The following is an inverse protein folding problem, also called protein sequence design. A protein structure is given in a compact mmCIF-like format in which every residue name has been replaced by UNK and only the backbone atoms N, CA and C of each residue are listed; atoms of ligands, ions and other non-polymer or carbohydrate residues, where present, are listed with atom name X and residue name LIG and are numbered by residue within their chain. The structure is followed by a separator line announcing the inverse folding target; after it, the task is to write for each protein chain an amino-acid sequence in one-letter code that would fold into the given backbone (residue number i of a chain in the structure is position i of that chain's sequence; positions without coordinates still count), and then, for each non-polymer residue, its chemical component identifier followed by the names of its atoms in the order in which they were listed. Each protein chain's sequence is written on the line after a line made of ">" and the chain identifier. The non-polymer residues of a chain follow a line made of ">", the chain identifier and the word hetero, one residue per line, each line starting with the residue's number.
data_IF_985810009584
#
_entry.id   IF_985810009584
#
_cell.length_a   1.000
_cell.length_b   1.000
_cell.length_c   1.000
_cell.angle_alpha   90.00
_cell.angle_beta   90.00
_cell.angle_gamma   90.00
#
_symmetry.space_group_name_H-M   'P 1'
#
loop_
_entity.id
_entity.type
_entity.pdbx_description
1 polymer ?
#
# COMPACT_ATOMS: atom_id res chain seq x y z
N UNK A 1 16.82 -2.63 -26.90
CA UNK A 1 17.71 -1.03 -26.00
C UNK A 1 17.32 -1.14 -24.55
N UNK A 2 18.28 -1.02 -23.66
CA UNK A 2 18.58 -1.23 -22.82
C UNK A 2 18.38 0.07 -21.81
N UNK A 3 17.16 -0.35 -20.67
CA UNK A 3 15.62 0.65 -20.11
C UNK A 3 17.17 1.16 -18.84
N UNK A 4 17.46 2.30 -18.53
CA UNK A 4 17.94 2.99 -17.28
C UNK A 4 16.52 2.67 -16.19
N UNK A 5 16.97 2.57 -15.40
CA UNK A 5 15.76 2.43 -13.35
C UNK A 5 14.84 1.12 -14.00
N UNK A 6 15.29 0.10 -14.58
CA UNK A 6 14.07 -1.33 -14.70
C UNK A 6 14.88 -2.04 -14.95
N UNK A 7 14.67 -3.10 -14.47
CA UNK A 7 15.30 -4.77 -14.80
C UNK A 7 15.16 -5.12 -16.30
N UNK A 8 16.02 -5.32 -16.73
CA UNK A 8 16.82 -5.99 -18.41
C UNK A 8 17.21 -6.99 -18.02
N UNK A 9 16.73 -8.19 -19.39
CA UNK A 9 17.45 -9.62 -18.92
C UNK A 9 18.36 -9.29 -19.99
N UNK A 10 19.70 -9.23 -20.24
CA UNK A 10 20.63 -9.13 -20.87
C UNK A 10 21.34 -10.22 -21.17
N UNK A 11 22.08 -10.16 -22.17
CA UNK A 11 22.98 -11.32 -22.11
C UNK A 11 25.30 -11.10 -22.21
N UNK A 12 25.65 -11.97 -21.36
CA UNK A 12 27.44 -11.41 -20.82
C UNK A 12 27.74 -11.04 -22.37
N UNK A 13 28.11 -10.12 -23.13
CA UNK A 13 29.19 -10.24 -23.91
C UNK A 13 30.60 -10.78 -24.12
N UNK A 14 31.12 -9.91 -22.72
CA UNK A 14 32.57 -10.17 -22.48
C UNK A 14 32.93 -10.21 -20.80
N UNK A 15 33.49 -10.73 -20.68
CA UNK A 15 34.38 -10.76 -19.54
C UNK A 15 35.52 -9.80 -19.13
N UNK A 16 35.89 -8.93 -18.22
CA UNK A 16 36.91 -8.26 -18.29
C UNK A 16 37.57 -7.86 -16.37
N UNK A 17 38.23 -6.89 -16.63
CA UNK A 17 39.04 -6.85 -15.41
C UNK A 17 37.75 -6.27 -14.54
N UNK A 18 37.48 -4.98 -14.71
CA UNK A 18 36.01 -4.33 -14.38
C UNK A 18 35.20 -4.67 -13.98
N UNK A 19 34.59 -6.31 -14.70
CA UNK A 19 33.29 -6.64 -14.83
C UNK A 19 32.63 -7.56 -15.79
N UNK A 20 31.39 -7.95 -16.14
CA UNK A 20 31.20 -8.30 -17.32
C UNK A 20 29.85 -7.16 -17.89
N UNK A 21 30.44 -7.49 -19.15
CA UNK A 21 29.97 -6.41 -20.04
C UNK A 21 28.57 -7.20 -20.55
N UNK A 22 27.34 -6.49 -20.05
CA UNK A 22 26.21 -7.26 -20.88
C UNK A 22 25.68 -6.54 -22.52
N UNK A 23 24.87 -7.12 -22.81
CA UNK A 23 23.80 -6.39 -23.75
C UNK A 23 22.83 -7.05 -24.09
N UNK A 24 21.74 -6.18 -25.15
CA UNK A 24 20.51 -6.67 -25.58
C UNK A 24 20.50 -6.72 -27.13
N UNK A 25 21.88 -6.81 -27.83
CA UNK A 25 22.20 -7.61 -29.24
C UNK A 25 21.74 -6.20 -30.53
N UNK A 26 20.97 -4.82 -29.50
CA UNK A 26 21.37 -3.78 -30.70
C UNK A 26 22.81 -3.17 -30.95
N UNK A 27 23.76 -3.23 -30.02
CA UNK A 27 24.90 -2.72 -29.81
C UNK A 27 25.16 -1.89 -28.77
N UNK A 28 23.86 -1.57 -27.83
CA UNK A 28 24.34 -1.03 -26.46
C UNK A 28 24.82 -1.84 -25.31
N UNK A 29 25.63 -1.64 -24.81
CA UNK A 29 26.47 -2.23 -23.49
C UNK A 29 26.19 -1.89 -22.08
N UNK A 30 26.14 -2.42 -21.30
CA UNK A 30 26.23 -2.31 -19.75
C UNK A 30 26.86 -2.95 -19.02
N UNK A 31 28.18 -1.91 -18.23
CA UNK A 31 28.97 -2.83 -17.22
C UNK A 31 28.39 -3.56 -16.41
N UNK A 32 28.51 -4.53 -15.59
CA UNK A 32 28.23 -5.54 -14.71
C UNK A 32 29.24 -5.76 -13.70
N UNK A 33 29.93 -4.27 -12.18
CA UNK A 33 30.77 -4.76 -11.67
C UNK A 33 31.44 -6.03 -11.00
N UNK A 34 32.20 -6.40 -10.89
CA UNK A 34 33.01 -7.94 -10.31
C UNK A 34 32.64 -7.63 -8.69
N UNK A 35 32.45 -6.57 -8.06
CA UNK A 35 32.11 -6.12 -6.98
C UNK A 35 30.54 -6.27 -6.19
N UNK A 36 29.47 -6.39 -7.56
CA UNK A 36 28.52 -7.01 -7.62
C UNK A 36 27.55 -7.59 -8.04
N UNK A 37 28.73 -8.97 -8.54
CA UNK A 37 28.18 -10.30 -8.46
C UNK A 37 27.83 -11.31 -7.71
N UNK A 38 26.46 -11.88 -7.60
CA UNK A 38 26.39 -12.33 -6.63
C UNK A 38 26.43 -13.82 -7.06
N UNK A 39 26.88 -14.92 -8.44
CA UNK A 39 27.21 -15.70 -8.77
C UNK A 39 28.60 -15.73 -9.21
N UNK A 40 28.50 -17.43 -10.14
CA UNK A 40 29.31 -17.36 -11.38
C UNK A 40 28.77 -17.37 -12.31
N UNK A 41 29.20 -16.95 -13.29
CA UNK A 41 28.25 -16.69 -14.14
C UNK A 41 29.29 -16.56 -16.12
N UNK A 42 29.20 -17.05 -16.88
CA UNK A 42 29.78 -17.28 -18.12
C UNK A 42 29.86 -16.19 -19.47
N UNK A 43 30.32 -16.00 -20.20
CA UNK A 43 29.98 -14.99 -20.92
C UNK A 43 29.06 -16.45 -22.10
N UNK A 44 28.09 -15.49 -22.71
CA UNK A 44 26.44 -15.67 -23.68
C UNK A 44 25.47 -16.00 -22.46
N UNK A 45 25.51 -16.46 -21.11
CA UNK A 45 24.66 -16.48 -20.46
C UNK A 45 24.08 -15.35 -20.15
N UNK A 46 22.70 -15.44 -19.74
CA UNK A 46 21.58 -14.13 -20.04
C UNK A 46 20.90 -14.01 -18.44
N UNK A 47 21.18 -12.73 -17.83
CA UNK A 47 20.90 -12.09 -16.62
C UNK A 47 20.00 -11.21 -16.22
N UNK A 48 19.61 -11.48 -15.38
CA UNK A 48 18.17 -10.19 -15.25
C UNK A 48 18.90 -9.67 -14.30
N UNK A 49 19.05 -7.74 -14.64
CA UNK A 49 20.41 -7.08 -14.04
C UNK A 49 19.20 -5.80 -13.84
N UNK A 50 19.19 -4.98 -12.59
CA UNK A 50 18.85 -3.71 -12.53
C UNK A 50 19.82 -2.71 -13.74
N UNK A 51 19.54 -1.40 -14.00
CA UNK A 51 20.31 -0.89 -14.50
C UNK A 51 19.87 0.72 -14.18
N UNK A 52 21.11 1.17 -13.52
CA UNK A 52 21.07 2.42 -13.11
C UNK A 52 22.58 3.47 -13.33
N UNK A 53 22.07 4.55 -13.16
CA UNK A 53 23.84 5.18 -12.90
C UNK A 53 24.15 5.38 -11.31
N UNK A 54 25.85 4.89 -11.68
CA UNK A 54 26.71 5.66 -10.93
C UNK A 54 26.84 6.98 -10.51
N UNK A 55 27.97 7.04 -9.18
CA UNK A 55 28.07 8.68 -9.09
C UNK A 55 28.98 9.42 -9.89
N UNK A 56 29.37 9.02 -11.35
CA UNK A 56 29.40 9.63 -12.21
C UNK A 56 28.63 9.38 -13.44
N UNK A 57 27.69 9.12 -13.29
CA UNK A 57 26.40 9.38 -14.37
C UNK A 57 26.69 8.19 -15.22
N UNK A 58 27.47 7.01 -15.19
CA UNK A 58 27.73 6.11 -16.23
C UNK A 58 26.77 5.00 -15.58
N UNK A 59 26.40 4.42 -17.05
CA UNK A 59 25.08 3.20 -16.56
C UNK A 59 25.81 2.00 -16.06
N UNK A 60 25.60 1.22 -14.94
CA UNK A 60 25.92 0.12 -14.61
C UNK A 60 24.66 -0.42 -13.87
N UNK A 61 25.02 -2.10 -14.40
CA UNK A 61 24.15 -2.99 -14.18
C UNK A 61 24.33 -3.43 -12.41
N UNK A 62 23.18 -3.93 -11.56
CA UNK A 62 23.21 -4.68 -11.12
C UNK A 62 22.39 -6.28 -10.71
N UNK A 63 22.59 -6.99 -10.00
CA UNK A 63 21.75 -8.12 -9.94
C UNK A 63 21.29 -8.10 -8.39
N UNK A 64 21.69 -7.57 -8.12
CA UNK A 64 20.33 -6.64 -6.63
C UNK A 64 19.30 -5.86 -7.34
N UNK A 65 18.23 -6.71 -6.87
CA UNK A 65 17.07 -5.64 -7.40
C UNK A 65 16.42 -4.93 -6.58
N UNK A 66 16.13 -3.70 -6.89
CA UNK A 66 15.91 -2.33 -6.18
C UNK A 66 14.44 -2.66 -5.48
N UNK A 67 14.01 -1.90 -4.13
CA UNK A 67 13.07 -1.84 -3.79
C UNK A 67 11.58 -1.67 -5.17
N UNK A 68 11.82 -0.38 -5.48
CA UNK A 68 10.77 0.50 -6.60
C UNK A 68 11.66 0.48 -7.90
N UNK A 69 11.45 0.50 -9.20
CA UNK A 69 11.71 0.92 -10.14
C UNK A 69 11.47 2.24 -10.62
N UNK A 70 12.16 2.96 -11.63
CA UNK A 70 11.68 3.98 -12.20
C UNK A 70 10.47 4.61 -12.61
N UNK A 71 10.12 5.19 -12.02
CA UNK A 71 8.81 5.89 -12.39
C UNK A 71 7.27 5.14 -11.78
N UNK A 72 8.19 4.75 -10.21
CA UNK A 72 7.00 4.23 -9.60
C UNK A 72 6.99 4.65 -7.81
N UNK A 73 6.17 4.86 -7.32
CA UNK A 73 6.29 5.11 -5.70
C UNK A 73 7.11 4.10 -4.96
N UNK A 74 7.82 4.26 -3.56
CA UNK A 74 8.60 3.83 -2.45
C UNK A 74 8.28 3.96 -1.11
N UNK A 75 7.93 2.87 -0.16
CA UNK A 75 8.39 3.69 1.16
C UNK A 75 9.34 3.43 1.45
N UNK A 76 10.24 4.12 1.53
CA UNK A 76 11.63 3.89 1.56
C UNK A 76 12.30 4.82 3.11
N UNK A 77 13.17 4.05 3.83
CA UNK A 77 14.07 4.46 4.65
C UNK A 77 15.57 5.61 4.39
N UNK A 78 15.26 6.85 5.50
CA UNK A 78 16.29 7.68 4.94
C UNK A 78 17.85 6.64 5.56
N UNK A 79 18.59 6.71 4.73
CA UNK A 79 19.85 6.60 5.81
C UNK A 79 20.59 7.43 6.26
N UNK A 80 20.98 8.39 5.21
CA UNK A 80 21.91 9.77 5.45
C UNK A 80 21.20 10.95 5.27
N UNK A 81 21.37 11.83 5.99
CA UNK A 81 21.13 13.24 5.23
C UNK A 81 21.88 14.42 5.18
N UNK A 82 22.25 14.92 4.12
CA UNK A 82 23.29 16.27 3.94
C UNK A 82 22.45 17.42 3.64
N UNK A 83 23.09 18.48 3.61
CA UNK A 83 22.79 19.87 3.39
C UNK A 83 22.15 20.17 1.88
N UNK A 84 22.77 19.22 0.59
CA UNK A 84 21.95 19.05 -0.48
C UNK A 84 21.01 18.31 -0.80
N UNK A 85 20.44 17.06 0.45
CA UNK A 85 19.01 16.24 0.61
C UNK A 85 19.06 15.48 0.87
N UNK A 86 18.57 14.00 1.06
CA UNK A 86 18.75 13.09 1.68
C UNK A 86 18.89 11.73 0.86
N UNK A 87 19.74 10.32 1.58
CA UNK A 87 19.84 9.39 0.60
C UNK A 87 19.02 8.44 1.63
N UNK A 88 18.30 7.29 0.37
CA UNK A 88 17.45 6.32 1.01
C UNK A 88 17.53 5.45 0.48
N UNK A 89 17.78 4.07 1.26
CA UNK A 89 18.09 2.67 1.01
C UNK A 89 16.45 2.39 0.10
N UNK A 90 16.92 1.97 -1.18
CA UNK A 90 16.09 1.61 -2.36
C UNK A 90 16.45 -0.18 -2.31
N UNK A 91 17.46 -0.45 -1.55
CA UNK A 91 17.95 -2.21 -1.99
C UNK A 91 18.90 -2.11 -2.81
N UNK A 92 19.77 -0.94 -3.47
CA UNK A 92 20.99 -1.08 -3.79
C UNK A 92 21.95 0.12 -3.16
N UNK A 93 23.29 -0.74 -3.50
CA UNK A 93 24.80 -0.45 -3.14
C UNK A 93 24.76 1.42 -3.12
N UNK A 94 24.07 1.89 -4.16
CA UNK A 94 24.29 3.16 -4.46
C UNK A 94 22.42 3.83 -3.99
N UNK A 95 22.53 4.50 -2.95
CA UNK A 95 21.40 5.37 -1.98
C UNK A 95 20.63 6.23 -2.92
N UNK A 96 19.49 5.61 -3.16
CA UNK A 96 18.43 7.06 -4.02
C UNK A 96 18.90 8.68 -3.05
N UNK A 97 18.90 9.42 -3.69
CA UNK A 97 19.34 10.96 -3.81
C UNK A 97 17.86 11.39 -3.69
N UNK A 98 17.37 12.27 -2.98
CA UNK A 98 16.30 13.20 -2.78
C UNK A 98 16.57 14.56 -2.21
N UNK A 99 16.58 15.36 -3.33
CA UNK A 99 17.56 16.93 -3.25
C UNK A 99 16.35 17.72 -2.11
N UNK A 100 16.88 18.58 -1.56
CA UNK A 100 15.67 19.32 -0.52
C UNK A 100 15.23 19.57 -0.96
N UNK A 101 15.22 20.71 -2.41
CA UNK A 101 13.74 21.14 -2.79
C UNK A 101 12.73 20.24 -3.23
N UNK A 102 13.31 18.52 -3.39
CA UNK A 102 12.20 17.34 -3.96
C UNK A 102 11.53 16.78 -2.06
N UNK A 103 11.48 17.36 -1.10
CA UNK A 103 11.31 16.91 -0.02
C UNK A 103 10.04 18.41 0.03
N UNK A 104 8.58 17.15 0.23
CA UNK A 104 7.63 18.10 0.62
C UNK A 104 7.71 19.07 2.44
N UNK A 105 8.48 17.54 2.64
CA UNK A 105 9.08 18.45 4.45
C UNK A 105 10.35 17.93 4.63
N UNK A 106 11.03 17.96 5.36
CA UNK A 106 12.67 18.33 6.27
C UNK A 106 12.54 16.39 6.33
N UNK A 107 13.41 15.93 5.86
CA UNK A 107 13.74 14.49 5.87
C UNK A 107 14.50 14.15 7.20
N UNK A 108 13.96 13.11 7.74
CA UNK A 108 14.92 12.84 8.87
C UNK A 108 15.71 11.53 9.06
N UNK A 109 17.31 11.19 9.33
CA UNK A 109 18.23 9.79 9.81
C UNK A 109 16.61 8.77 10.06
N UNK A 110 16.62 7.38 9.66
CA UNK A 110 16.16 6.64 9.81
C UNK A 110 14.45 6.48 10.51
N UNK A 111 14.01 7.99 9.44
CA UNK A 111 12.67 8.29 8.83
C UNK A 111 11.83 7.61 7.64
N UNK A 112 10.93 7.07 7.70
CA UNK A 112 10.48 6.28 6.37
C UNK A 112 9.65 7.49 5.62
N UNK A 113 9.28 7.58 4.30
CA UNK A 113 8.79 8.24 3.47
C UNK A 113 8.30 7.84 2.74
N UNK A 114 7.35 8.49 1.89
CA UNK A 114 6.85 7.87 0.60
C UNK A 114 7.77 9.11 -0.54
N UNK A 115 8.02 8.09 -1.77
CA UNK A 115 8.94 9.13 -2.44
C UNK A 115 8.51 8.19 -4.09
N UNK A 116 8.54 9.01 -4.97
CA UNK A 116 8.25 8.53 -6.76
C UNK A 116 9.56 8.78 -7.00
N UNK A 117 10.02 7.62 -7.49
CA UNK A 117 11.60 7.54 -8.14
C UNK A 117 11.12 8.26 -9.50
N UNK A 118 12.09 9.24 -9.97
CA UNK A 118 12.39 9.30 -11.71
C UNK A 118 13.53 10.03 -12.07
N UNK A 119 13.94 10.21 -13.58
CA UNK A 119 14.66 10.75 -13.60
C UNK A 119 14.68 12.12 -13.89
N UNK A 120 15.88 13.10 -13.25
CA UNK A 120 15.85 14.33 -13.53
C UNK A 120 16.22 14.52 -14.86
N UNK A 121 16.05 15.33 -15.73
CA UNK A 121 15.89 16.07 -16.75
C UNK A 121 17.19 16.68 -16.83
N UNK A 122 17.67 17.50 -15.93
CA UNK A 122 18.79 18.30 -15.60
C UNK A 122 20.29 17.37 -15.11
N UNK A 123 19.93 16.73 -14.28
CA UNK A 123 21.34 15.99 -14.54
C UNK A 123 21.56 14.41 -14.97
N UNK A 124 20.55 13.84 -15.62
CA UNK A 124 19.79 12.67 -16.03
C UNK A 124 20.72 11.44 -15.19
N UNK A 125 19.91 11.91 -14.07
CA UNK A 125 20.36 10.92 -12.56
C UNK A 125 19.02 10.54 -11.83
N UNK A 126 18.82 9.02 -11.67
CA UNK A 126 17.82 8.67 -10.88
C UNK A 126 17.62 8.94 -9.93
N UNK A 127 16.57 10.21 -9.55
CA UNK A 127 16.26 10.64 -7.71
C UNK A 127 14.96 10.26 -7.32
N UNK A 128 14.39 11.06 -5.93
CA UNK A 128 13.44 10.65 -5.34
C UNK A 128 12.66 11.99 -5.37
N UNK A 129 11.32 11.68 -5.14
CA UNK A 129 10.76 13.17 -4.42
C UNK A 129 9.32 13.07 -4.11
N UNK A 130 9.31 13.78 -2.73
CA UNK A 130 8.12 13.57 -1.68
C UNK A 130 7.21 14.64 -2.16
N UNK A 131 7.10 15.40 -3.04
CA UNK A 131 6.04 16.07 -4.14
C UNK A 131 5.28 15.64 -4.88
N UNK A 132 4.65 14.05 -3.83
CA UNK A 132 4.09 13.25 -5.29
C UNK A 132 2.93 14.03 -6.07
N UNK A 133 2.16 14.81 -5.68
CA UNK A 133 1.26 15.62 -6.30
C UNK A 133 1.73 16.07 -7.86
N UNK A 134 3.15 16.49 -8.29
CA UNK A 134 3.42 16.35 -9.74
C UNK A 134 3.15 15.32 -10.58
N UNK A 135 3.24 14.10 -10.08
CA UNK A 135 3.49 12.86 -10.61
C UNK A 135 2.03 11.91 -10.99
N UNK A 136 0.75 12.37 -10.44
CA UNK A 136 -0.20 11.93 -9.79
C UNK A 136 -0.78 12.45 -10.96
N UNK A 137 -1.86 11.67 -11.76
CA UNK A 137 -2.50 11.59 -13.02
C UNK A 137 -4.23 12.71 -12.26
N UNK A 138 -4.18 13.45 -13.78
CA UNK A 138 -5.42 14.08 -13.03
C UNK A 138 -6.59 14.18 -13.75
N UNK A 139 -5.97 13.85 -15.48
CA UNK A 139 -6.97 14.01 -16.19
C UNK A 139 -7.20 12.39 -17.13
N UNK A 140 -6.37 11.14 -16.66
CA UNK A 140 -6.57 9.56 -17.14
C UNK A 140 -7.63 9.11 -16.89
N UNK A 141 -8.30 7.66 -17.19
CA UNK A 141 -9.78 7.59 -17.25
C UNK A 141 -9.44 6.64 -15.79
N UNK A 142 -10.59 7.58 -15.02
CA UNK A 142 -10.36 7.05 -13.89
C UNK A 142 -10.93 5.58 -12.88
N UNK A 143 -10.93 4.65 -12.05
CA UNK A 143 -11.46 3.68 -11.86
C UNK A 143 -13.12 4.30 -12.09
N UNK A 144 -13.10 3.20 -12.41
CA UNK A 144 -15.13 3.41 -11.82
C UNK A 144 -15.13 2.92 -10.97
N UNK A 145 -16.46 3.43 -9.95
CA UNK A 145 -16.67 3.93 -8.82
C UNK A 145 -17.25 2.22 -8.60
N UNK A 146 -16.86 1.57 -7.42
CA UNK A 146 -17.06 0.18 -6.64
C UNK A 146 -15.96 -1.18 -7.25
N UNK A 147 -14.65 -0.48 -8.27
CA UNK A 147 -13.98 -1.40 -8.76
C UNK A 147 -13.17 -1.46 -7.54
N UNK A 148 -12.57 -2.74 -7.41
CA UNK A 148 -11.19 -3.17 -6.32
C UNK A 148 -9.86 -2.43 -7.19
N UNK A 149 -9.16 -1.75 -6.51
CA UNK A 149 -8.04 -1.13 -6.67
C UNK A 149 -6.36 -1.73 -5.24
N UNK A 150 -5.57 -1.62 -5.73
CA UNK A 150 -4.31 -1.33 -4.55
C UNK A 150 -4.12 0.22 -4.50
N UNK A 151 -4.16 0.44 -3.43
CA UNK A 151 -3.39 1.61 -2.91
C UNK A 151 -2.38 2.05 -1.81
N UNK A 152 -1.51 2.83 -1.83
CA UNK A 152 -0.46 3.16 -1.17
C UNK A 152 -0.78 4.53 -0.84
N UNK A 153 -0.51 3.94 1.21
CA UNK A 153 -0.75 5.29 1.65
C UNK A 153 0.34 6.20 1.99
N UNK A 154 0.29 7.02 1.78
CA UNK A 154 1.30 8.03 1.83
C UNK A 154 1.01 9.10 2.96
N UNK A 155 -0.10 9.83 3.80
CA UNK A 155 -0.35 10.54 4.49
C UNK A 155 -1.44 10.72 4.89
N UNK A 156 -1.23 10.99 6.57
CA UNK A 156 -2.15 10.88 7.52
C UNK A 156 -2.78 12.94 7.33
N UNK A 157 -3.65 12.83 7.57
CA UNK A 157 -4.57 14.11 7.86
C UNK A 157 -6.14 14.13 8.84
N UNK A 158 -6.04 15.44 9.40
CA UNK A 158 -7.21 15.46 9.91
C UNK A 158 -8.20 14.65 9.46
N UNK A 159 -8.75 14.50 8.23
CA UNK A 159 -9.91 14.20 7.75
C UNK A 159 -9.79 12.53 7.28
N UNK A 160 -8.16 12.04 7.16
CA UNK A 160 -8.18 10.41 6.87
C UNK A 160 -6.88 10.22 6.28
N UNK A 161 -6.19 9.06 5.49
CA UNK A 161 -5.55 8.65 4.72
C UNK A 161 -5.23 9.38 3.19
N UNK A 162 -4.59 9.81 3.04
CA UNK A 162 -4.61 10.10 1.59
C UNK A 162 -3.50 8.75 0.84
N UNK A 163 -4.00 8.65 -0.33
CA UNK A 163 -3.40 7.60 -1.19
C UNK A 163 -2.97 7.97 -2.45
N UNK A 164 -2.60 6.79 -2.63
CA UNK A 164 -1.83 6.73 -4.23
C UNK A 164 -2.40 5.35 -4.93
N UNK A 165 -3.73 5.29 -5.65
CA UNK A 165 -4.26 4.37 -6.54
C UNK A 165 -3.89 3.77 -7.64
N UNK A 166 -3.37 2.60 -7.82
CA UNK A 166 -2.80 1.91 -8.71
C UNK A 166 -1.68 2.72 -9.46
N UNK A 167 -0.55 3.52 -8.84
CA UNK A 167 0.70 4.08 -8.81
C UNK A 167 0.14 5.10 -9.86
N UNK A 168 -0.92 5.49 -9.76
CA UNK A 168 -1.74 6.43 -10.60
C UNK A 168 -1.95 8.05 -10.12
N UNK A 169 -3.42 7.51 -9.28
CA UNK A 169 -4.42 8.88 -9.01
C UNK A 169 -3.96 8.93 -7.69
N UNK A 170 -4.85 10.23 -7.23
CA UNK A 170 -4.56 10.58 -5.50
C UNK A 170 -6.46 10.07 -5.23
N UNK A 171 -5.94 9.61 -3.95
CA UNK A 171 -7.35 8.94 -3.45
C UNK A 171 -7.80 9.80 -1.59
N UNK A 172 -8.45 9.66 -1.71
CA UNK A 172 -8.68 10.01 -0.07
C UNK A 172 -9.39 8.61 0.70
N UNK A 173 -8.95 8.03 2.07
CA UNK A 173 -9.99 7.21 3.20
C UNK A 173 -10.14 8.02 4.12
N UNK A 174 -11.22 8.15 4.64
CA UNK A 174 -11.62 8.96 5.23
C UNK A 174 -11.52 7.98 6.88
N UNK A 175 -11.11 8.49 7.65
CA UNK A 175 -10.66 7.86 9.05
C UNK A 175 -12.50 6.95 9.46
N UNK A 176 -13.58 7.52 9.22
CA UNK A 176 -15.21 6.63 9.85
C UNK A 176 -15.22 5.50 8.64
N UNK A 177 -14.11 6.08 7.30
CA UNK A 177 -14.15 4.14 6.79
C UNK A 177 -13.34 2.99 6.68
N UNK A 178 -12.60 3.52 8.33
CA UNK A 178 -11.08 2.55 8.72
C UNK A 178 -11.55 1.86 9.57
N UNK A 179 -11.43 0.77 9.78
CA UNK A 179 -11.91 -0.24 10.66
C UNK A 179 -10.57 -1.36 11.26
N UNK A 180 -9.67 -0.67 10.76
CA UNK A 180 -8.39 -1.18 10.71
C UNK A 180 -7.35 -0.61 11.32
N UNK A 181 -6.35 -0.92 11.94
CA UNK A 181 -4.57 0.07 11.97
C UNK A 181 -4.34 -0.02 10.92
N UNK A 182 -4.09 1.14 10.18
CA UNK A 182 -3.30 1.22 8.99
C UNK A 182 -2.43 2.19 8.95
N UNK A 183 -1.41 2.08 8.29
CA UNK A 183 0.16 3.09 8.62
C UNK A 183 0.09 3.41 7.14
N UNK A 184 0.85 4.87 6.89
CA UNK A 184 1.76 5.58 6.21
C UNK A 184 2.97 4.47 5.54
N UNK A 185 3.02 3.98 4.25
CA UNK A 185 4.15 3.89 3.37
C UNK A 185 3.11 1.80 3.47
N UNK A 186 2.17 1.81 3.72
CA UNK A 186 1.18 0.31 3.73
C UNK A 186 0.21 -0.06 2.15
N UNK A 187 0.78 -0.77 1.59
CA UNK A 187 0.14 -1.32 0.74
C UNK A 187 -1.13 -2.16 1.14
N UNK A 188 -2.17 -1.68 0.01
CA UNK A 188 -3.51 -2.61 0.65
C UNK A 188 -4.84 -2.20 -0.70
N UNK A 189 -5.27 -3.38 -0.34
CA UNK A 189 -6.88 -3.17 -1.51
C UNK A 189 -7.92 -2.86 -1.01
N UNK A 190 -7.86 -1.90 -1.81
CA UNK A 190 -9.36 -0.84 -1.63
C UNK A 190 -10.67 -0.78 -2.49
N UNK A 191 -11.85 -0.09 -2.35
CA UNK A 191 -12.59 -0.15 -3.18
C UNK A 191 -12.83 1.49 -3.56
N UNK A 192 -12.93 2.00 -4.67
CA UNK A 192 -13.43 3.24 -5.59
C UNK A 192 -14.77 3.29 -4.83
N UNK A 193 -15.43 4.36 -3.80
CA UNK A 193 -16.17 4.99 -3.34
C UNK A 193 -17.04 6.08 -4.20
N UNK A 194 -16.52 6.88 -4.73
CA UNK A 194 -16.56 8.05 -4.95
C UNK A 194 -15.95 8.96 -6.12
N UNK A 195 -16.06 8.67 -7.28
CA UNK A 195 -14.86 10.16 -8.02
C UNK A 195 -15.46 11.55 -8.10
N UNK A 196 -14.91 12.23 -7.74
CA UNK A 196 -15.63 13.65 -7.19
C UNK A 196 -15.60 14.70 -8.49
N UNK A 197 -16.17 15.42 -8.56
CA UNK A 197 -16.27 16.40 -10.05
C UNK A 197 -14.50 17.20 -10.04
N UNK A 198 -13.91 17.46 -9.17
CA UNK A 198 -12.65 18.24 -8.33
C UNK A 198 -12.35 16.97 -9.34
N UNK A 199 -11.83 15.78 -9.44
CA UNK A 199 -11.20 15.10 -9.74
C UNK A 199 -10.16 14.05 -8.43
N UNK A 200 -10.84 14.32 -7.38
CA UNK A 200 -10.51 13.92 -6.06
C UNK A 200 -10.95 12.33 -6.21
N UNK A 201 -10.54 11.01 -5.64
CA UNK A 201 -11.60 9.83 -5.64
C UNK A 201 -11.57 9.64 -4.09
N UNK A 202 -12.93 9.16 -3.75
CA UNK A 202 -12.65 9.24 -2.51
C UNK A 202 -12.73 7.42 -1.99
N UNK A 203 -11.88 6.42 -1.52
CA UNK A 203 -11.47 5.30 -1.30
C UNK A 203 -12.14 4.65 -0.29
N UNK A 204 -12.47 3.21 -0.33
CA UNK A 204 -12.82 2.52 0.97
C UNK A 204 -12.00 0.79 1.48
N UNK A 205 -11.67 0.92 2.40
CA UNK A 205 -11.10 -0.61 2.42
C UNK A 205 -12.12 -1.61 2.39
N UNK A 206 -13.52 -1.57 2.50
CA UNK A 206 -14.31 -1.92 2.31
C UNK A 206 -15.17 -2.21 1.33
N UNK A 207 -15.50 -3.09 0.13
CA UNK A 207 -16.60 -3.11 -0.50
C UNK A 207 -18.02 -2.74 -0.33
N UNK A 208 -18.11 -1.62 -0.97
CA UNK A 208 -20.09 -1.22 -0.97
C UNK A 208 -20.76 -2.02 -1.43
N UNK A 209 -22.25 -2.22 -0.67
CA UNK A 209 -23.55 -2.92 -0.93
C UNK A 209 -23.59 -3.64 -0.22
N UNK A 210 -24.63 -4.36 -0.53
CA UNK A 210 -25.31 -5.48 -0.02
C UNK A 210 -24.67 -7.21 1.06
N UNK A 211 -23.28 -6.75 0.24
CA UNK A 211 -22.04 -8.22 0.66
C UNK A 211 -21.65 -7.35 2.27
N UNK A 212 -21.38 -6.26 2.34
CA UNK A 212 -20.85 -5.68 3.77
C UNK A 212 -21.51 -6.04 5.13
N UNK A 213 -23.06 -5.87 4.54
CA UNK A 213 -23.88 -6.23 5.40
C UNK A 213 -23.94 -7.70 5.82
N UNK A 214 -23.80 -8.48 5.38
CA UNK A 214 -23.63 -9.92 5.30
C UNK A 214 -22.69 -10.15 5.94
N UNK A 215 -21.33 -9.81 5.52
CA UNK A 215 -20.00 -9.81 5.81
C UNK A 215 -19.95 -9.40 7.54
N UNK A 216 -20.86 -8.09 8.01
CA UNK A 216 -20.89 -8.15 9.22
C UNK A 216 -21.86 -8.84 10.22
N UNK A 217 -22.67 -9.56 9.90
CA UNK A 217 -23.48 -10.42 10.35
C UNK A 217 -22.96 -11.91 10.73
N UNK A 218 -21.54 -12.15 9.47
CA UNK A 218 -20.97 -13.11 9.80
C UNK A 218 -19.91 -12.70 11.06
N UNK A 219 -19.15 -11.34 10.75
CA UNK A 219 -18.20 -11.02 11.59
C UNK A 219 -18.85 -11.14 13.41
N UNK A 220 -19.91 -10.69 13.68
CA UNK A 220 -20.77 -10.85 14.71
C UNK A 220 -21.02 -12.07 15.42
N UNK A 221 -21.69 -12.75 14.48
CA UNK A 221 -21.65 -14.07 14.62
C UNK A 221 -20.78 -15.44 15.25
N UNK A 222 -19.45 -14.58 14.35
CA UNK A 222 -18.03 -15.54 15.24
C UNK A 222 -17.62 -14.97 15.78
N UNK A 223 -17.95 -13.64 16.62
CA UNK A 223 -17.51 -12.96 18.03
C UNK A 223 -17.94 -13.73 18.51
N UNK A 224 -19.12 -13.69 18.66
CA UNK A 224 -20.45 -14.73 19.95
C UNK A 224 -19.84 -16.11 19.81
N UNK A 225 -19.71 -16.19 18.69
CA UNK A 225 -19.38 -18.12 19.15
C UNK A 225 -18.11 -18.08 19.62
N UNK A 226 -17.13 -17.44 19.62
CA UNK A 226 -15.31 -17.14 19.99
C UNK A 226 -16.46 -16.71 21.40
N UNK A 227 -16.83 -16.36 21.68
CA UNK A 227 -16.99 -15.33 23.47
C UNK A 227 -17.86 -15.65 24.27
N UNK A 228 -18.35 -17.00 24.20
CA UNK A 228 -19.44 -17.40 25.00
C UNK A 228 -20.51 -17.43 24.84
N UNK A 229 -20.93 -16.65 23.57
CA UNK A 229 -22.56 -16.55 22.96
C UNK A 229 -22.98 -15.11 23.57
N UNK A 230 -21.78 -14.27 24.13
CA UNK A 230 -22.23 -13.19 24.48
C UNK A 230 -21.31 -11.70 24.20
N UNK A 231 -21.28 -10.76 23.81
CA UNK A 231 -21.35 -9.52 23.39
C UNK A 231 -21.60 -7.94 24.13
N UNK A 232 -20.76 -7.95 24.55
CA UNK A 232 -21.26 -5.85 25.64
C UNK A 232 -21.15 -5.01 25.24
N UNK A 233 -22.04 -5.18 23.90
CA UNK A 233 -21.88 -3.81 22.79
C UNK A 233 -23.98 -4.18 22.02
N UNK A 234 -24.41 -2.84 21.96
CA UNK A 234 -25.53 -3.08 21.57
C UNK A 234 -25.82 -1.71 20.87
N UNK A 235 -27.16 -1.64 20.75
CA UNK A 235 -27.48 -0.31 19.62
C UNK A 235 -26.74 0.67 19.84
N UNK A 236 -26.62 1.81 21.37
CA UNK A 236 -27.31 2.46 21.69
C UNK A 236 -25.29 2.85 22.37
N UNK A 237 -24.13 1.86 21.97
CA UNK A 237 -23.26 1.58 22.19
C UNK A 237 -22.04 2.51 21.35
N UNK A 238 -21.28 3.08 22.02
CA UNK A 238 -20.54 4.19 21.40
C UNK A 238 -19.70 3.53 19.59
N UNK A 239 -19.23 4.64 19.10
CA UNK A 239 -18.96 3.95 18.06
C UNK A 239 -17.66 4.11 17.35
N UNK A 240 -16.81 4.36 18.61
CA UNK A 240 -15.56 3.84 19.36
C UNK A 240 -15.20 2.44 19.68
N UNK A 241 -16.22 1.91 20.51
CA UNK A 241 -16.28 0.56 20.61
C UNK A 241 -16.61 -0.55 20.45
N UNK A 242 -17.56 -0.17 19.52
CA UNK A 242 -18.03 -0.74 18.20
C UNK A 242 -16.64 -1.23 16.97
N UNK A 243 -15.90 0.02 16.52
CA UNK A 243 -15.28 -0.26 15.45
C UNK A 243 -13.91 -0.80 16.17
N UNK A 244 -13.93 -1.03 17.50
CA UNK A 244 -12.61 -1.17 17.60
C UNK A 244 -12.77 -2.97 17.82
N UNK A 245 -14.10 -3.31 18.64
CA UNK A 245 -14.10 -5.14 18.68
C UNK A 245 -14.48 -5.56 17.50
N UNK A 246 -15.31 -4.72 16.31
CA UNK A 246 -16.02 -5.40 15.54
C UNK A 246 -15.00 -4.88 14.27
N UNK A 247 -14.83 -3.96 14.44
CA UNK A 247 -14.23 -3.28 13.13
C UNK A 247 -15.13 -2.91 12.06
N UNK A 248 -16.43 -2.65 12.31
CA UNK A 248 -17.22 -2.05 11.71
C UNK A 248 -18.30 -0.83 11.93
N UNK A 249 -18.74 -0.06 11.36
CA UNK A 249 -19.40 1.21 11.80
C UNK A 249 -20.28 1.00 12.68
N UNK A 250 -21.04 1.83 13.60
CA UNK A 250 -22.62 1.78 14.43
C UNK A 250 -23.31 1.22 12.97
N UNK A 251 -23.55 1.84 12.56
CA UNK A 251 -24.38 1.66 11.34
C UNK A 251 -24.55 0.39 10.54
N UNK A 252 -23.62 -0.06 10.51
CA UNK A 252 -23.67 -1.16 9.97
C UNK A 252 -23.94 -2.42 11.13
N UNK A 253 -23.14 -2.18 12.06
CA UNK A 253 -23.65 -3.18 13.27
C UNK A 253 -24.88 -3.24 13.85
N UNK A 254 -25.89 -2.21 13.82
CA UNK A 254 -27.03 -1.75 13.88
C UNK A 254 -27.88 -2.55 12.89
N UNK A 255 -27.00 -2.46 11.42
CA UNK A 255 -28.01 -3.36 10.35
C UNK A 255 -27.49 -4.83 10.75
N UNK A 256 -26.38 -5.18 10.98
CA UNK A 256 -25.81 -6.55 11.39
C UNK A 256 -26.98 -6.99 12.59
N UNK A 257 -27.26 -6.68 13.44
CA UNK A 257 -27.70 -7.59 14.61
C UNK A 257 -28.88 -7.33 14.00
N UNK A 258 -29.69 -6.22 13.60
CA UNK A 258 -31.41 -6.37 13.05
C UNK A 258 -31.35 -7.35 12.18
N UNK A 259 -30.58 -7.75 11.25
CA UNK A 259 -30.57 -8.86 10.48
C UNK A 259 -30.61 -10.51 11.54
N UNK A 260 -29.66 -10.20 12.42
CA UNK A 260 -29.57 -11.36 12.74
C UNK A 260 -30.55 -11.94 13.52
N UNK A 261 -30.95 -10.38 14.58
CA UNK A 261 -32.79 -10.79 15.39
C UNK A 261 -33.93 -10.96 14.53
N UNK A 262 -33.83 -10.57 13.57
CA UNK A 262 -35.06 -11.11 12.74
C UNK A 262 -34.61 -12.64 12.57
N UNK A 263 -34.11 -12.99 12.00
CA UNK A 263 -33.47 -14.68 11.68
C UNK A 263 -33.71 -15.26 13.22
N UNK A 264 -34.20 -14.83 14.20
CA UNK A 264 -33.74 -15.30 15.64
C UNK A 264 -32.03 -16.44 16.21
N UNK A 265 -31.46 -15.36 15.58
CA UNK A 265 -29.49 -16.06 15.87
C UNK A 265 -29.72 -15.37 17.50
N UNK A 266 -29.71 -14.07 17.24
CA UNK A 266 -29.06 -13.79 18.17
C UNK A 266 -30.75 -13.02 19.28
N UNK A 267 -30.24 -12.53 20.64
CA UNK A 267 -31.11 -11.99 21.25
C UNK A 267 -30.55 -10.81 21.83
N UNK A 268 -31.22 -9.53 21.66
CA UNK A 268 -30.67 -8.12 22.05
C UNK A 268 -31.21 -7.95 23.66
N UNK A 269 -30.46 -7.43 24.43
CA UNK A 269 -30.72 -6.82 25.76
C UNK A 269 -29.75 -5.83 25.90
N UNK A 270 -30.53 -4.81 27.14
CA UNK A 270 -29.89 -3.17 27.52
C UNK A 270 -28.42 -3.51 27.67
N UNK A 271 -28.27 -5.07 28.28
CA UNK A 271 -26.43 -4.98 28.51
C UNK A 271 -25.97 -5.91 27.80
N UNK A 272 -26.10 -5.96 26.52
CA UNK A 272 -25.42 -6.57 24.71
C UNK A 272 -26.00 -7.55 24.35
N UNK A 273 -25.59 -8.16 23.19
CA UNK A 273 -25.81 -8.78 22.50
C UNK A 273 -25.75 -10.29 22.65
N UNK A 274 -26.66 -11.46 22.64
CA UNK A 274 -26.39 -13.00 22.98
C UNK A 274 -26.71 -14.02 22.14
N UNK A 275 -26.30 -14.69 21.81
CA UNK A 275 -26.48 -15.88 20.55
C UNK A 275 -27.41 -16.66 21.30
N UNK A 276 -28.14 -17.15 20.45
CA UNK A 276 -30.00 -17.61 20.62
C UNK A 276 -28.51 -19.36 20.07
N UNK A 277 -28.84 -20.31 20.71
CA UNK A 277 -28.15 -21.91 20.46
C UNK A 277 -29.57 -22.38 19.56
N UNK A 278 -29.25 -22.88 18.38
CA UNK A 278 -30.12 -23.66 17.36
C UNK A 278 -30.79 -24.91 18.08
N UNK A 279 -31.09 -24.85 19.50
CA UNK A 279 -31.79 -26.07 20.12
C UNK A 279 -32.74 -25.17 20.90
N UNK A 280 -33.73 -24.94 20.39
CA UNK A 280 -34.71 -24.81 21.55
C UNK A 280 -34.64 -23.83 22.64
N UNK A 281 -35.72 -22.96 22.40
CA UNK A 281 -36.18 -22.01 23.64
C UNK A 281 -36.74 -22.89 24.72
N UNK A 282 -35.96 -23.49 26.07
CA UNK A 282 -36.22 -24.06 27.21
C UNK A 282 -37.19 -22.82 27.74
N UNK A 283 -38.61 -23.04 27.34
CA UNK A 283 -39.40 -22.55 28.31
C UNK A 283 -38.76 -22.42 29.82
N UNK A 284 -39.17 -20.91 30.14
CA UNK A 284 -38.90 -20.60 31.47
C UNK A 284 -39.55 -19.13 31.57
N UNK A 285 -40.73 -19.18 31.56
CA UNK A 285 -42.02 -17.46 31.91
C UNK A 285 -43.12 -18.85 31.76
N UNK A 286 -42.93 -19.78 32.71
CA UNK A 286 -44.42 -20.18 33.14
C UNK A 286 -44.40 -20.64 34.39
N UNK A 287 -44.28 -19.55 35.25
CA UNK A 287 -44.80 -19.97 36.94
C UNK A 287 -44.16 -18.46 37.45
N UNK A 288 -44.75 -17.38 37.46
CA UNK A 288 -45.50 -16.23 38.49
C UNK A 288 -46.85 -15.80 38.42
#
# INVERSE_FOLDING_TARGET
>A
MIQLGKVNNLKIIRDTEAGLYLGDGSGDEVLLPKSRLDGIYRVKDSLDVFVYTDGESRHIASTRKPIAELNSFAFLRVRDVADAGAFMDWGLEKDLFVPYGEQKRTFERDRYYVVYIYLDEVSQRIVGSSKLDKFLLTEDPKPEGGSEVEVLLYEESDLGFSCIINGKHKGLIYHNDIFQDVFVGEELTAYIKTVREDGLIDVSLQKSGFKNVLNATDVVQTYLEQHEGFLDLHDKSSPEDISRRLGMSKATFKKAIGILYRHRKILIKPDGVYLLDSGGIREEEERR
#
